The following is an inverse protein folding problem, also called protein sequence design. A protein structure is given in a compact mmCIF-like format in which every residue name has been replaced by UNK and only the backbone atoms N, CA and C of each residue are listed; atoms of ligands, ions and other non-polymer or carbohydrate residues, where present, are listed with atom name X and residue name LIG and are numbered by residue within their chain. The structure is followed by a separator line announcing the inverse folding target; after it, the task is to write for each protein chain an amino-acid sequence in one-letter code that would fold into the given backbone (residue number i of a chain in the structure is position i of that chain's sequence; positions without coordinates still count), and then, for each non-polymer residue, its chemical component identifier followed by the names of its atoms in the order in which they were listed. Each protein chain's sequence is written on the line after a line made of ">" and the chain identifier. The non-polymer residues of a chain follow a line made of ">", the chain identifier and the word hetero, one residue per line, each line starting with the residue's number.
data_IF_886996222228
#
_entry.id   IF_886996222228
#
_cell.length_a   1.000
_cell.length_b   1.000
_cell.length_c   1.000
_cell.angle_alpha   90.00
_cell.angle_beta   90.00
_cell.angle_gamma   90.00
#
_symmetry.space_group_name_H-M   'P 1'
#
loop_
_entity.id
_entity.type
_entity.pdbx_description
1 polymer ?
#
# COMPACT_ATOMS: atom_id res chain seq x y z
N UNK A 1 37.79 32.64 39.31
CA UNK A 1 37.70 31.81 38.56
C UNK A 1 37.75 30.25 38.52
N UNK A 2 39.37 29.84 38.80
CA UNK A 2 39.96 28.53 39.05
C UNK A 2 38.82 27.51 39.92
N UNK A 3 38.81 28.15 41.29
CA UNK A 3 37.70 27.23 42.12
C UNK A 3 36.23 26.99 41.57
N UNK A 4 36.27 27.52 40.92
CA UNK A 4 34.31 27.16 40.33
C UNK A 4 34.36 26.12 39.21
N UNK A 5 35.45 26.54 38.68
CA UNK A 5 35.41 25.30 37.24
C UNK A 5 35.90 23.75 38.08
N UNK A 6 36.95 23.71 38.90
CA UNK A 6 37.41 22.90 39.78
C UNK A 6 36.14 21.64 40.58
N UNK A 7 34.97 22.76 41.14
CA UNK A 7 33.69 22.78 41.77
C UNK A 7 32.80 21.54 40.52
N UNK A 8 32.92 22.81 39.57
CA UNK A 8 31.78 22.00 38.57
C UNK A 8 32.24 20.44 37.69
N UNK A 9 33.84 20.68 38.06
CA UNK A 9 34.54 19.20 37.44
C UNK A 9 34.03 18.38 38.52
N UNK A 10 34.53 18.33 39.86
CA UNK A 10 34.04 17.64 40.44
C UNK A 10 32.36 17.10 40.61
N UNK A 11 31.51 18.27 40.77
CA UNK A 11 30.35 17.89 40.94
C UNK A 11 29.75 17.18 39.27
N UNK A 12 30.29 17.21 38.20
CA UNK A 12 30.37 16.79 36.72
C UNK A 12 30.34 14.94 37.17
N UNK A 13 31.83 14.71 37.86
CA UNK A 13 32.32 13.53 38.08
C UNK A 13 31.57 12.79 38.86
N UNK A 14 31.02 13.01 40.37
CA UNK A 14 30.27 12.79 41.08
C UNK A 14 28.70 12.33 40.26
N UNK A 15 28.33 13.05 39.48
CA UNK A 15 26.93 12.93 38.64
C UNK A 15 27.62 12.20 38.04
N UNK A 16 28.52 11.57 37.21
CA UNK A 16 28.76 10.30 36.14
C UNK A 16 28.79 8.76 37.10
N UNK A 17 29.60 9.28 38.05
CA UNK A 17 29.84 8.18 38.89
C UNK A 17 28.13 7.71 39.48
N UNK A 18 27.54 8.60 40.06
CA UNK A 18 26.06 8.10 40.45
C UNK A 18 25.25 7.72 38.94
N UNK A 19 25.19 7.90 37.94
CA UNK A 19 24.88 7.80 36.73
C UNK A 19 25.16 6.67 36.31
N UNK A 20 26.02 5.91 36.56
CA UNK A 20 26.94 4.82 36.46
C UNK A 20 26.24 3.50 37.29
N UNK A 21 26.74 4.12 39.11
CA UNK A 21 25.82 3.52 40.08
C UNK A 21 24.21 2.65 39.82
N UNK A 22 23.26 3.74 39.56
CA UNK A 22 22.06 3.73 38.65
C UNK A 22 21.77 2.70 38.18
N UNK A 23 22.70 2.86 37.31
CA UNK A 23 23.11 1.28 35.59
C UNK A 23 23.58 0.26 36.63
N UNK A 24 24.36 0.18 36.92
CA UNK A 24 25.10 -0.99 37.27
C UNK A 24 24.60 -2.40 37.35
N UNK A 25 23.43 -2.44 37.87
CA UNK A 25 22.71 -3.63 38.02
C UNK A 25 22.23 -4.20 36.67
N UNK A 26 22.11 -3.61 35.53
CA UNK A 26 22.00 -4.23 33.86
C UNK A 26 23.72 -4.34 33.61
N UNK A 27 24.21 -3.93 34.07
CA UNK A 27 25.81 -3.98 33.41
C UNK A 27 26.51 -5.42 33.61
N UNK A 28 25.93 -6.75 33.46
CA UNK A 28 26.43 -7.79 33.52
C UNK A 28 27.24 -8.10 32.38
N UNK A 29 28.38 -9.20 32.79
CA UNK A 29 29.75 -8.99 31.39
C UNK A 29 28.86 -9.76 30.28
N UNK A 30 27.87 -10.07 29.79
CA UNK A 30 27.45 -10.51 28.62
C UNK A 30 26.50 -8.65 28.31
N UNK A 31 26.31 -8.49 28.71
CA UNK A 31 25.45 -6.78 28.27
C UNK A 31 26.31 -6.03 28.50
N UNK A 32 28.12 -5.75 28.99
CA UNK A 32 28.87 -5.04 28.57
C UNK A 32 29.28 -5.47 26.92
N UNK A 33 29.61 -7.09 26.70
CA UNK A 33 30.04 -7.34 24.91
C UNK A 33 29.20 -7.21 24.31
N UNK A 34 27.78 -7.36 24.82
CA UNK A 34 26.55 -6.79 23.67
C UNK A 34 26.72 -5.65 23.47
N UNK A 35 27.15 -4.90 24.19
CA UNK A 35 26.69 -3.04 23.79
C UNK A 35 27.96 -2.72 23.42
N UNK A 36 29.43 -3.47 23.70
CA UNK A 36 30.68 -3.00 23.10
C UNK A 36 30.55 -3.48 21.49
N UNK A 37 30.15 -4.29 21.19
CA UNK A 37 29.57 -4.68 20.23
C UNK A 37 28.51 -4.22 18.84
N UNK A 38 27.63 -3.02 19.43
CA UNK A 38 27.19 -2.37 18.74
C UNK A 38 28.66 -1.26 18.32
N UNK A 39 29.47 -0.75 18.70
CA UNK A 39 30.51 0.04 18.21
C UNK A 39 31.13 -0.87 16.93
N UNK A 40 31.51 -2.17 16.92
CA UNK A 40 32.41 -2.21 16.01
C UNK A 40 31.16 -2.19 14.87
N UNK A 41 32.12 -1.91 13.45
CA UNK A 41 31.72 -2.26 12.69
C UNK A 41 31.38 -3.51 11.73
N UNK A 42 30.11 -4.05 11.67
CA UNK A 42 30.09 -4.94 10.65
C UNK A 42 30.41 -4.57 9.14
N UNK A 43 31.34 -5.78 8.55
CA UNK A 43 31.56 -6.19 7.27
C UNK A 43 30.57 -6.42 6.74
N UNK A 44 29.19 -6.98 6.67
CA UNK A 44 28.55 -7.35 5.74
C UNK A 44 26.84 -6.06 5.39
N UNK A 45 27.26 -5.01 6.96
CA UNK A 45 26.31 -3.95 6.59
C UNK A 45 27.10 -2.66 6.38
N UNK A 46 28.92 -2.88 6.28
CA UNK A 46 29.72 -2.13 6.42
C UNK A 46 29.49 -0.28 7.39
N UNK A 47 28.57 -0.56 8.35
CA UNK A 47 28.18 -0.02 9.24
C UNK A 47 28.41 -0.38 10.82
N UNK A 48 28.70 0.39 11.70
CA UNK A 48 28.12 -0.48 13.09
C UNK A 48 26.87 0.04 13.28
N UNK A 49 26.57 -1.37 14.47
CA UNK A 49 25.01 -1.39 15.01
C UNK A 49 24.45 -0.56 15.44
N UNK A 50 25.20 0.23 16.30
CA UNK A 50 24.71 1.60 16.78
C UNK A 50 24.45 2.90 15.63
N UNK A 51 25.29 2.92 14.49
CA UNK A 51 24.72 3.86 13.22
C UNK A 51 23.48 3.76 12.81
N UNK A 52 23.67 2.31 12.60
CA UNK A 52 22.41 1.74 12.08
C UNK A 52 20.81 1.57 13.28
N UNK A 53 21.25 1.40 14.43
CA UNK A 53 19.67 1.54 15.44
C UNK A 53 19.89 3.27 15.89
N UNK A 54 20.54 4.23 14.98
CA UNK A 54 20.40 5.93 15.20
C UNK A 54 19.80 6.13 13.95
N UNK A 55 20.15 5.68 12.98
CA UNK A 55 19.40 6.14 11.59
C UNK A 55 17.91 5.79 11.37
N UNK A 56 17.21 6.66 11.27
CA UNK A 56 15.93 6.08 10.73
C UNK A 56 15.78 5.55 8.93
N UNK A 57 14.52 5.28 8.87
CA UNK A 57 14.51 4.74 7.87
C UNK A 57 13.96 5.27 6.63
N UNK A 58 14.05 5.66 5.51
CA UNK A 58 13.86 6.03 4.33
C UNK A 58 12.27 5.80 3.92
N UNK A 59 11.43 6.87 3.66
CA UNK A 59 10.38 7.08 3.32
C UNK A 59 10.00 5.80 1.87
N UNK A 60 9.94 4.43 2.62
CA UNK A 60 9.70 3.27 0.99
C UNK A 60 8.78 2.13 1.85
N UNK A 61 8.21 1.33 1.37
CA UNK A 61 7.69 -0.01 1.49
C UNK A 61 8.69 -1.19 1.73
N UNK A 62 9.88 -0.63 0.83
CA UNK A 62 11.14 -1.44 1.31
C UNK A 62 11.75 -1.17 2.90
N UNK A 63 11.48 0.14 3.53
CA UNK A 63 11.84 0.71 4.13
C UNK A 63 10.86 -0.24 5.72
N UNK A 64 10.16 -0.78 6.12
CA UNK A 64 9.34 -1.27 6.36
C UNK A 64 10.03 -2.64 7.20
N UNK A 65 10.28 -3.54 5.71
CA UNK A 65 11.48 -4.43 5.74
C UNK A 65 12.78 -4.66 6.61
N UNK A 66 13.13 -3.42 6.80
CA UNK A 66 14.55 -2.64 6.95
C UNK A 66 14.07 -2.44 8.45
N UNK A 67 13.45 -1.62 8.40
CA UNK A 67 12.83 -1.27 10.21
C UNK A 67 12.43 -2.23 11.01
N UNK A 68 12.07 -3.30 10.38
CA UNK A 68 11.44 -4.67 10.93
C UNK A 68 12.86 -5.43 11.71
N UNK A 69 13.21 -5.46 10.43
CA UNK A 69 14.89 -5.92 10.58
C UNK A 69 15.22 -5.25 11.78
N UNK A 70 16.04 -4.37 12.28
CA UNK A 70 16.14 -3.48 12.88
C UNK A 70 15.72 -3.78 13.97
N UNK A 71 14.20 -3.68 14.37
CA UNK A 71 13.39 -4.11 15.65
C UNK A 71 13.59 -5.98 16.13
N UNK A 72 14.15 -6.92 14.98
CA UNK A 72 14.24 -7.95 15.50
C UNK A 72 15.68 -8.11 16.10
N UNK A 73 16.54 -7.53 15.70
CA UNK A 73 18.25 -7.23 16.28
C UNK A 73 17.97 -6.38 17.49
N UNK A 74 17.20 -5.43 17.83
CA UNK A 74 17.10 -4.74 19.35
C UNK A 74 16.35 -5.41 20.03
N UNK A 75 15.31 -6.37 19.58
CA UNK A 75 14.77 -7.21 20.21
C UNK A 75 15.33 -8.80 20.69
N UNK A 76 16.47 -9.29 20.22
CA UNK A 76 17.82 -10.49 20.41
C UNK A 76 18.39 -9.49 21.40
N UNK A 77 18.50 -7.87 21.56
CA UNK A 77 19.44 -8.02 22.71
C UNK A 77 18.24 -7.22 24.05
N UNK A 78 17.06 -7.67 24.14
CA UNK A 78 16.57 -7.46 25.00
C UNK A 78 16.02 -5.70 25.49
N UNK A 79 16.59 -4.85 24.38
CA UNK A 79 16.51 -3.79 24.55
C UNK A 79 15.08 -3.01 24.86
N UNK A 80 13.74 -3.73 24.58
CA UNK A 80 12.70 -3.87 25.11
C UNK A 80 12.47 -3.57 26.64
N UNK A 81 13.58 -4.45 27.42
CA UNK A 81 13.32 -4.65 28.65
C UNK A 81 13.76 -4.24 29.53
N UNK A 82 14.66 -2.93 29.16
CA UNK A 82 15.66 -2.16 29.86
C UNK A 82 15.49 -1.48 30.63
N UNK A 83 15.13 -2.32 32.47
CA UNK A 83 14.80 -1.37 33.33
C UNK A 83 15.49 0.09 33.45
N UNK A 84 15.74 1.00 32.86
CA UNK A 84 16.27 2.56 33.23
C UNK A 84 15.51 2.73 34.10
N UNK A 85 14.63 2.64 35.10
CA UNK A 85 13.36 3.55 35.70
C UNK A 85 14.35 4.19 37.11
N UNK A 86 15.57 3.98 37.43
CA UNK A 86 16.46 4.51 38.29
C UNK A 86 16.81 5.35 37.77
N UNK A 87 17.35 5.44 36.54
CA UNK A 87 17.28 6.97 36.01
C UNK A 87 16.84 7.96 35.52
N UNK A 88 16.42 9.17 36.35
CA UNK A 88 15.30 10.30 35.82
C UNK A 88 15.37 10.44 34.29
N UNK A 89 14.21 10.52 33.66
CA UNK A 89 13.45 11.04 32.32
C UNK A 89 14.63 11.24 31.92
N UNK A 90 14.67 12.59 32.29
CA UNK A 90 15.25 13.79 31.11
C UNK A 90 17.30 13.26 31.41
N UNK A 91 17.57 12.78 32.03
CA UNK A 91 18.79 11.92 32.27
C UNK A 91 19.16 11.04 30.73
N UNK A 92 17.90 10.11 31.19
CA UNK A 92 17.90 8.97 29.82
C UNK A 92 17.91 9.88 28.66
N UNK A 93 17.04 10.94 28.63
CA UNK A 93 16.82 11.52 27.17
C UNK A 93 17.88 12.25 26.86
N UNK A 94 18.69 12.86 27.83
CA UNK A 94 20.30 13.47 27.32
C UNK A 94 21.38 12.45 26.86
N UNK A 95 21.23 11.66 27.94
CA UNK A 95 22.73 10.29 27.04
C UNK A 95 22.20 9.85 25.90
N UNK A 96 20.89 9.69 25.79
CA UNK A 96 20.14 9.10 24.37
C UNK A 96 20.98 10.04 23.35
N UNK A 97 20.54 11.33 23.51
CA UNK A 97 20.78 12.40 22.64
C UNK A 97 22.42 12.59 22.85
N UNK A 98 22.83 12.89 23.23
CA UNK A 98 24.35 12.73 23.84
C UNK A 98 25.07 11.26 22.45
N UNK A 99 24.43 10.02 22.78
CA UNK A 99 24.98 8.99 22.30
C UNK A 99 24.56 8.62 20.51
N UNK A 100 23.62 9.36 20.10
CA UNK A 100 22.80 9.47 19.12
C UNK A 100 24.19 10.23 17.74
N UNK A 101 24.54 11.82 19.11
CA UNK A 101 25.58 12.46 18.01
C UNK A 101 27.29 11.86 17.97
N UNK A 102 27.03 11.32 18.62
CA UNK A 102 28.58 10.67 18.75
C UNK A 102 29.06 9.29 17.93
N UNK A 103 30.44 9.45 17.32
CA UNK A 103 30.95 8.68 16.36
C UNK A 103 31.02 6.82 17.09
N UNK A 104 30.85 6.17 16.64
CA UNK A 104 31.09 4.51 17.65
C UNK A 104 32.38 4.38 18.24
N UNK A 105 33.64 5.36 17.37
CA UNK A 105 34.91 5.49 18.09
C UNK A 105 35.10 6.38 18.62
N UNK A 106 34.40 7.55 19.18
CA UNK A 106 34.58 8.50 19.94
C UNK A 106 33.83 8.23 21.18
N UNK A 107 32.62 6.98 21.44
CA UNK A 107 32.35 6.13 22.27
C UNK A 107 33.15 5.19 23.00
N UNK A 108 33.79 4.60 21.98
CA UNK A 108 35.08 3.41 22.57
C UNK A 108 35.95 3.86 23.49
N UNK A 109 36.54 5.08 23.05
CA UNK A 109 37.88 5.56 23.67
C UNK A 109 37.25 6.32 24.78
N UNK A 110 35.55 6.60 25.28
CA UNK A 110 35.48 6.76 26.54
C UNK A 110 35.75 5.48 27.92
N UNK A 111 36.10 6.15 29.20
CA UNK A 111 36.04 5.24 30.19
C UNK A 111 34.61 4.35 30.56
N UNK A 112 34.39 3.21 30.45
CA UNK A 112 33.21 2.04 30.82
C UNK A 112 32.17 3.15 31.48
N UNK A 113 32.61 3.52 32.49
CA UNK A 113 31.44 4.23 33.69
C UNK A 113 30.91 5.38 33.19
N UNK A 114 31.25 6.11 31.30
CA UNK A 114 30.67 7.09 31.07
C UNK A 114 29.96 6.79 29.86
N UNK A 115 30.70 4.95 28.74
CA UNK A 115 30.44 4.52 27.87
C UNK A 115 29.03 4.17 27.88
N UNK A 116 28.99 2.91 28.81
CA UNK A 116 28.10 2.26 28.90
C UNK A 116 26.61 2.56 29.46
N UNK A 117 26.23 3.80 29.90
CA UNK A 117 25.17 3.87 30.49
C UNK A 117 24.44 5.31 29.32
N UNK A 118 25.75 5.55 28.11
CA UNK A 118 25.16 6.12 26.91
C UNK A 118 24.74 5.28 26.14
N UNK A 119 25.06 4.41 26.09
CA UNK A 119 25.05 3.09 25.46
C UNK A 119 24.04 1.93 25.75
N UNK A 120 23.30 1.83 26.82
CA UNK A 120 22.33 1.63 27.37
C UNK A 120 21.16 2.44 26.68
N UNK A 121 21.08 3.73 27.18
CA UNK A 121 19.92 4.41 26.99
C UNK A 121 19.64 4.73 25.40
N UNK A 122 20.79 4.96 24.52
CA UNK A 122 20.64 5.29 22.86
C UNK A 122 20.12 3.34 22.61
N UNK A 123 20.14 2.78 23.15
CA UNK A 123 19.75 0.86 22.50
C UNK A 123 18.12 1.15 23.27
N UNK A 124 17.78 1.59 24.52
CA UNK A 124 16.68 1.35 24.95
C UNK A 124 15.73 2.45 24.60
N UNK A 125 16.21 3.41 23.92
CA UNK A 125 15.32 4.62 23.51
C UNK A 125 15.31 4.51 21.80
N UNK A 126 16.47 3.63 21.24
CA UNK A 126 15.92 3.25 19.51
C UNK A 126 15.35 2.49 19.17
N UNK A 127 15.22 1.08 20.75
CA UNK A 127 14.01 -0.04 20.77
C UNK A 127 12.40 0.90 20.03
N UNK A 128 12.05 2.09 21.17
CA UNK A 128 10.85 2.64 20.98
C UNK A 128 11.05 3.34 20.14
N UNK A 129 11.82 4.25 19.04
CA UNK A 129 11.73 5.35 18.27
C UNK A 129 11.70 4.17 16.58
N UNK A 130 12.31 3.00 17.12
CA UNK A 130 12.13 2.48 15.62
C UNK A 130 10.83 1.38 15.66
N UNK A 131 10.12 1.22 17.08
CA UNK A 131 8.76 0.75 16.77
C UNK A 131 8.39 1.83 16.42
N UNK A 132 8.45 2.75 16.70
CA UNK A 132 7.09 4.29 16.40
C UNK A 132 7.04 4.57 14.93
N UNK A 133 8.71 4.33 14.31
CA UNK A 133 8.89 4.19 13.21
C UNK A 133 8.15 3.26 11.80
N UNK A 134 8.33 2.16 12.16
CA UNK A 134 7.62 0.89 11.72
C UNK A 134 6.29 1.11 11.72
N UNK A 135 5.79 1.32 12.32
CA UNK A 135 4.33 1.84 13.12
C UNK A 135 3.61 2.62 12.02
N UNK A 136 4.84 3.61 11.90
CA UNK A 136 4.17 4.86 10.76
C UNK A 136 4.13 4.44 9.44
N UNK A 137 5.60 3.78 9.08
CA UNK A 137 5.45 3.50 7.25
C UNK A 137 4.68 2.58 7.02
N UNK A 138 4.36 1.58 8.21
CA UNK A 138 3.02 0.38 8.35
C UNK A 138 1.62 1.57 7.73
N UNK A 139 0.90 1.94 8.61
CA UNK A 139 0.35 3.19 8.14
C UNK A 139 0.42 3.82 6.95
N UNK A 140 1.26 3.93 6.82
CA UNK A 140 1.65 4.93 5.32
C UNK A 140 1.58 4.13 3.93
N UNK A 141 1.83 2.57 4.19
CA UNK A 141 1.84 1.45 3.44
C UNK A 141 0.45 1.19 2.84
N UNK A 142 -0.28 1.31 3.95
CA UNK A 142 -1.88 0.74 3.93
C UNK A 142 -2.39 1.82 3.35
N UNK A 143 -1.72 2.95 4.05
CA UNK A 143 -2.79 3.72 3.40
C UNK A 143 -3.06 4.25 1.38
N UNK A 144 -1.77 4.12 1.21
CA UNK A 144 -1.48 4.53 -0.27
C UNK A 144 -1.48 3.04 -0.80
N UNK A 145 -2.01 1.66 -0.19
CA UNK A 145 -2.19 1.06 -1.43
C UNK A 145 -3.96 1.09 -1.32
N UNK A 146 -4.44 1.77 -0.17
CA UNK A 146 -5.65 1.62 -0.46
C UNK A 146 -6.73 3.11 -1.31
N UNK A 147 -5.42 3.68 -1.20
CA UNK A 147 -5.72 5.11 -2.35
C UNK A 147 -5.48 4.42 -3.77
N UNK A 148 -4.47 3.77 -4.08
CA UNK A 148 -4.18 3.48 -5.26
C UNK A 148 -5.42 2.47 -5.42
N UNK A 149 -6.25 1.41 -4.98
CA UNK A 149 -7.37 0.84 -4.74
C UNK A 149 -8.79 1.73 -5.11
N UNK A 150 -8.98 2.49 -4.48
CA UNK A 150 -10.06 3.67 -5.05
C UNK A 150 -9.97 4.33 -6.33
N UNK A 151 -8.82 4.35 -6.33
CA UNK A 151 -8.67 5.18 -7.41
C UNK A 151 -9.03 4.76 -8.65
N UNK A 152 -8.34 3.33 -8.75
CA UNK A 152 -8.41 2.04 -10.32
C UNK A 152 -9.66 1.85 -9.88
N UNK A 153 -10.54 1.71 -8.61
CA UNK A 153 -12.62 1.65 -8.48
C UNK A 153 -12.96 2.96 -9.41
N UNK A 154 -12.55 3.88 -9.21
CA UNK A 154 -13.02 5.18 -9.83
C UNK A 154 -12.63 5.16 -11.13
N UNK A 155 -11.64 5.08 -11.80
CA UNK A 155 -11.22 4.67 -13.19
C UNK A 155 -11.87 3.26 -14.13
N UNK A 156 -12.29 2.62 -13.01
CA UNK A 156 -13.03 1.30 -14.03
C UNK A 156 -14.92 1.91 -13.84
N UNK A 157 -15.35 2.40 -12.64
CA UNK A 157 -16.56 3.37 -13.02
C UNK A 157 -16.84 4.38 -13.59
N UNK A 158 -15.81 5.05 -14.15
CA UNK A 158 -15.82 5.81 -15.20
C UNK A 158 -15.42 5.65 -16.57
N UNK A 159 -14.57 4.49 -16.69
CA UNK A 159 -15.04 3.86 -18.31
C UNK A 159 -16.28 3.10 -18.24
N UNK A 160 -16.60 2.41 -17.32
CA UNK A 160 -18.00 2.24 -17.24
C UNK A 160 -19.21 2.93 -17.87
N UNK A 161 -19.22 4.09 -17.24
CA UNK A 161 -20.04 5.21 -17.81
C UNK A 161 -20.21 5.55 -18.77
N UNK A 162 -18.45 5.47 -19.37
CA UNK A 162 -18.87 6.54 -20.78
C UNK A 162 -18.96 5.34 -22.06
N UNK A 163 -18.37 4.19 -21.13
CA UNK A 163 -19.12 3.21 -22.35
C UNK A 163 -20.65 2.85 -22.07
N UNK A 164 -21.64 2.86 -21.13
CA UNK A 164 -22.46 3.09 -21.33
C UNK A 164 -23.11 4.28 -22.12
N UNK A 165 -22.75 5.42 -22.04
CA UNK A 165 -22.97 6.58 -22.57
C UNK A 165 -23.12 6.38 -24.26
N UNK A 166 -21.75 6.18 -24.84
CA UNK A 166 -22.03 5.65 -25.53
C UNK A 166 -22.56 4.55 -26.56
N UNK A 167 -22.88 3.52 -25.98
CA UNK A 167 -24.07 2.49 -25.78
C UNK A 167 -25.19 3.05 -26.04
N UNK A 168 -25.92 3.83 -25.16
CA UNK A 168 -26.73 4.50 -25.17
C UNK A 168 -26.91 5.39 -26.57
N UNK A 169 -26.38 6.04 -26.71
CA UNK A 169 -25.92 7.15 -28.45
C UNK A 169 -25.78 6.16 -29.45
N UNK A 170 -25.39 4.77 -29.16
CA UNK A 170 -25.91 4.15 -30.61
C UNK A 170 -27.06 3.70 -30.79
N UNK A 171 -27.47 2.86 -29.81
CA UNK A 171 -29.17 3.30 -29.47
C UNK A 171 -29.91 3.71 -30.03
N UNK A 172 -30.01 5.25 -30.15
CA UNK A 172 -30.49 6.44 -29.85
C UNK A 172 -30.56 6.62 -31.62
N UNK A 173 -29.05 6.09 -32.66
CA UNK A 173 -28.68 6.29 -33.81
C UNK A 173 -29.38 5.03 -34.30
N UNK A 174 -29.67 4.08 -34.11
CA UNK A 174 -29.94 3.05 -34.39
C UNK A 174 -31.62 2.67 -34.40
N UNK A 175 -32.19 3.45 -33.30
CA UNK A 175 -34.01 3.55 -33.13
C UNK A 175 -34.30 3.88 -34.12
N UNK A 176 -34.27 5.21 -34.80
CA UNK A 176 -34.82 5.33 -36.16
C UNK A 176 -35.15 4.98 -37.11
N UNK A 177 -33.78 4.27 -37.45
CA UNK A 177 -33.45 3.67 -38.50
C UNK A 177 -35.12 1.96 -38.86
N UNK A 178 -34.99 1.83 -36.82
CA UNK A 178 -35.65 0.09 -36.98
C UNK A 178 -37.11 0.80 -36.63
N UNK A 179 -37.50 1.95 -36.49
CA UNK A 179 -38.91 2.70 -36.51
C UNK A 179 -39.17 3.21 -37.80
N UNK A 180 -38.28 3.04 -38.88
CA UNK A 180 -39.12 3.76 -40.08
C UNK A 180 -38.95 2.29 -40.89
N UNK A 181 -38.64 0.86 -40.35
CA UNK A 181 -38.98 -0.52 -41.00
C UNK A 181 -40.61 -0.75 -40.43
N UNK A 182 -41.09 -1.30 -40.82
CA UNK A 182 -42.69 -1.70 -40.56
C UNK A 182 -42.95 -3.00 -39.97
N UNK A 183 -42.51 -2.67 -38.84
CA UNK A 183 -42.38 -3.97 -37.58
C UNK A 183 -43.15 -3.47 -36.92
N UNK A 184 -43.86 -4.56 -36.13
CA UNK A 184 -44.58 -4.41 -34.70
C UNK A 184 -43.68 -4.05 -33.33
N UNK A 185 -44.11 -3.49 -32.55
CA UNK A 185 -43.63 -2.58 -31.08
C UNK A 185 -42.93 -4.44 -30.57
N UNK A 186 -43.50 -5.30 -30.39
CA UNK A 186 -43.35 -6.41 -30.01
C UNK A 186 -41.98 -6.90 -30.61
N UNK A 187 -41.59 -7.27 -31.79
CA UNK A 187 -40.17 -7.45 -32.37
C UNK A 187 -39.32 -6.74 -32.45
N UNK A 188 -39.23 -5.55 -32.15
CA UNK A 188 -38.33 -4.46 -31.72
C UNK A 188 -36.91 -5.11 -31.06
N UNK A 189 -37.55 -5.41 -30.05
CA UNK A 189 -36.41 -6.30 -29.19
C UNK A 189 -35.51 -7.11 -29.69
N UNK A 190 -35.47 -7.86 -30.63
CA UNK A 190 -34.56 -9.22 -31.11
C UNK A 190 -33.30 -8.53 -31.52
N UNK A 191 -32.50 -9.69 -31.18
CA UNK A 191 -30.84 -9.46 -31.80
C UNK A 191 -30.78 -9.24 -33.36
N UNK A 192 -31.62 -9.97 -33.99
CA UNK A 192 -32.08 -10.14 -35.30
C UNK A 192 -32.17 -8.51 -36.38
N UNK A 193 -32.85 -7.80 -35.90
CA UNK A 193 -32.94 -6.86 -36.12
C UNK A 193 -32.59 -5.45 -36.26
N UNK A 194 -31.64 -5.21 -34.85
CA UNK A 194 -30.04 -4.98 -34.84
C UNK A 194 -29.40 -5.02 -35.80
N UNK A 195 -29.27 -5.91 -36.08
CA UNK A 195 -28.04 -6.76 -37.23
C UNK A 195 -28.39 -5.98 -38.62
N UNK A 196 -29.68 -6.36 -38.95
CA UNK A 196 -30.66 -5.41 -40.37
C UNK A 196 -30.33 -3.88 -40.31
N UNK A 197 -30.45 -3.14 -39.24
CA UNK A 197 -30.55 -1.79 -38.92
C UNK A 197 -28.77 -1.30 -39.17
N UNK A 198 -27.98 -2.36 -38.57
CA UNK A 198 -26.46 -1.85 -38.51
C UNK A 198 -26.02 -2.47 -40.08
N UNK A 199 -26.48 -3.27 -40.63
CA UNK A 199 -26.17 -2.80 -42.23
C UNK A 199 -26.63 -2.32 -43.23
N UNK A 200 -27.87 -1.94 -43.05
CA UNK A 200 -28.58 -0.94 -43.50
C UNK A 200 -27.33 0.29 -43.55
N UNK A 201 -27.24 1.21 -42.23
CA UNK A 201 -26.62 2.48 -41.67
C UNK A 201 -25.09 2.20 -42.99
N UNK A 202 -24.38 0.77 -42.76
CA UNK A 202 -23.35 0.58 -42.85
C UNK A 202 -23.52 0.75 -44.44
N UNK A 203 -24.56 0.81 -45.25
CA UNK A 203 -24.41 0.61 -46.94
C UNK A 203 -24.51 2.08 -47.25
N UNK A 204 -25.45 2.75 -46.11
CA UNK A 204 -25.54 4.25 -46.62
C UNK A 204 -24.05 5.24 -46.19
N UNK A 205 -23.51 4.69 -45.56
CA UNK A 205 -21.65 5.25 -45.96
C UNK A 205 -21.52 5.39 -44.19
N UNK A 206 -22.26 5.27 -43.44
CA UNK A 206 -22.20 5.29 -41.98
C UNK A 206 -20.99 4.92 -41.20
N UNK A 207 -19.92 5.37 -40.88
CA UNK A 207 -19.08 4.58 -39.68
C UNK A 207 -19.43 3.69 -38.18
N UNK A 208 -19.65 2.50 -38.19
CA UNK A 208 -19.87 2.17 -36.70
C UNK A 208 -19.10 1.64 -36.09
N UNK A 209 -18.46 1.76 -35.27
CA UNK A 209 -17.37 1.23 -34.35
C UNK A 209 -18.15 -0.06 -33.84
N UNK A 210 -17.16 -1.08 -34.12
CA UNK A 210 -16.92 -2.53 -34.01
C UNK A 210 -16.76 -2.75 -32.62
N UNK A 211 -16.31 -1.84 -31.75
CA UNK A 211 -15.90 -2.02 -30.30
C UNK A 211 -17.18 -1.99 -29.45
N UNK A 212 -18.07 -0.73 -30.38
CA UNK A 212 -19.41 -0.05 -29.37
C UNK A 212 -20.58 -1.29 -29.49
N UNK A 213 -20.68 -2.04 -30.99
CA UNK A 213 -21.72 -2.59 -31.32
C UNK A 213 -21.63 -3.97 -30.63
N UNK A 214 -20.19 -4.66 -30.19
CA UNK A 214 -19.89 -5.80 -29.36
C UNK A 214 -20.55 -5.64 -27.64
N UNK A 215 -20.83 -3.98 -27.47
CA UNK A 215 -21.43 -3.78 -26.04
C UNK A 215 -22.72 -3.73 -26.49
N UNK A 216 -23.43 -3.31 -27.29
CA UNK A 216 -24.93 -3.45 -27.38
C UNK A 216 -25.61 -4.21 -27.27
N UNK A 217 -25.04 -5.93 -28.16
CA UNK A 217 -25.75 -7.23 -28.03
C UNK A 217 -25.88 -7.71 -26.73
N UNK A 218 -27.48 -7.70 -26.35
CA UNK A 218 -28.01 -8.57 -24.99
C UNK A 218 -26.91 -9.50 -24.99
N UNK A 219 -26.67 -10.36 -26.30
CA UNK A 219 -25.80 -11.78 -25.76
C UNK A 219 -24.08 -11.39 -25.62
N UNK A 220 -23.92 -10.50 -25.59
CA UNK A 220 -21.79 -10.47 -25.84
C UNK A 220 -21.71 -9.19 -24.55
N UNK A 221 -22.42 -8.89 -23.83
CA UNK A 221 -22.50 -7.88 -22.79
C UNK A 221 -22.33 -8.48 -21.48
N UNK A 222 -20.97 -9.38 -20.96
CA UNK A 222 -20.95 -9.40 -19.50
C UNK A 222 -21.69 -8.63 -18.64
N UNK A 223 -22.87 -9.09 -18.22
CA UNK A 223 -23.98 -8.52 -17.66
C UNK A 223 -23.50 -8.72 -16.07
N UNK A 224 -22.37 -8.27 -15.31
CA UNK A 224 -22.07 -8.85 -13.93
C UNK A 224 -23.37 -7.65 -13.20
N UNK A 225 -23.81 -8.22 -12.75
CA UNK A 225 -25.29 -8.17 -11.87
C UNK A 225 -24.42 -8.28 -10.48
N UNK A 226 -25.16 -7.65 -9.41
CA UNK A 226 -24.40 -7.56 -8.13
C UNK A 226 -24.48 -8.84 -7.34
N UNK A 227 -25.18 -9.46 -8.39
CA UNK A 227 -25.12 -11.30 -7.80
C UNK A 227 -24.60 -12.32 -8.70
N UNK A 228 -24.01 -12.17 -9.51
CA UNK A 228 -22.83 -12.47 -10.56
C UNK A 228 -22.99 -12.77 -11.96
N UNK A 229 -22.21 -13.31 -12.25
CA UNK A 229 -22.20 -13.24 -14.24
C UNK A 229 -22.89 -14.61 -14.91
N UNK A 230 -23.42 -14.23 -15.32
CA UNK A 230 -24.76 -14.69 -16.22
C UNK A 230 -23.99 -15.13 -17.31
N UNK A 231 -23.66 -16.07 -17.80
CA UNK A 231 -22.68 -16.56 -19.00
C UNK A 231 -24.22 -17.07 -20.28
N UNK A 232 -24.12 -16.20 -20.92
CA UNK A 232 -25.23 -16.82 -21.73
C UNK A 232 -24.49 -17.45 -23.17
N UNK A 233 -24.79 -18.64 -23.19
CA UNK A 233 -23.80 -19.64 -24.43
C UNK A 233 -24.45 -19.55 -25.62
N UNK A 234 -24.30 -18.10 -26.81
CA UNK A 234 -24.60 -18.09 -27.84
C UNK A 234 -25.03 -19.06 -29.13
N UNK A 235 -23.90 -19.95 -28.91
CA UNK A 235 -23.50 -20.93 -30.22
C UNK A 235 -24.25 -21.86 -29.89
N UNK A 236 -25.13 -22.28 -29.22
CA UNK A 236 -25.78 -23.54 -28.42
C UNK A 236 -27.47 -23.55 -28.87
N UNK A 237 -27.78 -22.15 -29.34
CA UNK A 237 -29.27 -22.04 -29.57
C UNK A 237 -29.00 -21.53 -31.11
N UNK A 238 -29.09 -22.37 -31.79
CA UNK A 238 -29.43 -21.83 -34.04
C UNK A 238 -30.97 -22.18 -33.58
N UNK A 239 -31.81 -21.72 -33.36
CA UNK A 239 -33.33 -20.99 -33.70
C UNK A 239 -33.12 -21.09 -35.81
N UNK A 240 -33.21 -22.02 -36.35
CA UNK A 240 -33.37 -22.03 -37.48
C UNK A 240 -33.23 -20.69 -38.47
N UNK A 241 -32.20 -20.13 -38.82
CA UNK A 241 -31.69 -18.78 -39.36
C UNK A 241 -32.27 -19.33 -40.79
N UNK A 242 -32.51 -18.54 -41.40
CA UNK A 242 -32.62 -18.64 -43.21
C UNK A 242 -31.68 -18.43 -43.59
N UNK A 243 -31.28 -17.93 -44.95
CA UNK A 243 -29.67 -18.14 -45.83
C UNK A 243 -29.21 -17.07 -45.99
N UNK A 244 -30.13 -15.84 -45.26
CA UNK A 244 -28.90 -14.89 -45.10
C UNK A 244 -28.54 -14.77 -43.77
N UNK A 245 -28.56 -15.64 -42.57
CA UNK A 245 -28.02 -15.79 -41.27
C UNK A 245 -29.02 -14.99 -40.26
N UNK A 246 -30.58 -14.71 -40.56
CA UNK A 246 -31.23 -14.25 -39.58
C UNK A 246 -32.53 -15.20 -39.84
N UNK A 247 -33.13 -15.60 -38.64
CA UNK A 247 -34.63 -16.16 -38.70
C UNK A 247 -35.91 -15.50 -39.27
N UNK A 248 -36.71 -15.96 -40.22
CA UNK A 248 -37.36 -14.90 -40.91
C UNK A 248 -39.03 -14.78 -39.96
N UNK A 249 -38.90 -13.32 -40.44
CA UNK A 249 -39.90 -12.80 -39.55
C UNK A 249 -41.48 -14.09 -39.61
N UNK A 250 -41.73 -13.71 -38.35
CA UNK A 250 -43.28 -14.76 -38.64
C UNK A 250 -44.26 -14.71 -38.88
N UNK A 251 -44.66 -15.22 -40.03
CA UNK A 251 -45.86 -14.40 -40.61
C UNK A 251 -47.09 -13.92 -40.11
N UNK A 252 -47.38 -12.62 -40.20
CA UNK A 252 -48.34 -12.18 -38.96
C UNK A 252 -49.74 -13.32 -39.30
N UNK A 253 -50.30 -13.37 -38.19
CA UNK A 253 -51.38 -14.70 -38.46
C UNK A 253 -52.43 -13.45 -38.63
N UNK A 254 -53.20 -12.85 -39.84
CA UNK A 254 -54.30 -12.47 -39.65
C UNK A 254 -55.24 -13.37 -38.90
N UNK A 255 -55.54 -12.93 -37.64
CA UNK A 255 -56.99 -13.40 -37.32
C UNK A 255 -58.17 -13.26 -37.98
N UNK A 256 -58.38 -14.55 -38.32
CA UNK A 256 -59.98 -14.35 -39.23
C UNK A 256 -61.22 -13.98 -37.71
N UNK A 257 -61.80 -12.95 -38.10
CA UNK A 257 -62.87 -12.83 -37.71
C UNK A 257 -63.48 -11.32 -38.44
#
# INVERSE_FOLDING_TARGET
>A
MVKLLERVASARAEAERETHQRVAHLLTEPRMAELDSLLVVDPQIRASRLVLAVQGGDDSAAAVKDELAKLTYLWGLDAHTLDLSRLPAERRRLLAMVGRRLTPQSLDRREPQRRYPILLTVLAQSATDVLDDAVSLFDEAVSARESRARNKMKEVLAARAAAGENRQALLDEILPVLVDTAMDDEDVGTTEHYGLAINQMRAEGRAIDAELLAHTSPAHSENVNFYGTIAMEVDTEPAKLAPAGYRPLRPRRLAAA
#
